data_IF_326410536440
#
_entry.id   IF_326410536440
#
_cell.length_a   1.000
_cell.length_b   1.000
_cell.length_c   1.000
_cell.angle_alpha   90.00
_cell.angle_beta   90.00
_cell.angle_gamma   90.00
#
_symmetry.space_group_name_H-M   'P 1'
#
loop_
_entity.id
_entity.type
_entity.pdbx_description
1 polymer ?
#
# COMPACT_ATOMS: atom_id res chain seq x y z
N UNK A 1 -9.07 -8.01 -1.40
CA UNK A 1 -8.59 -7.16 -2.17
C UNK A 1 -7.38 -6.09 -1.22
N UNK A 2 -6.13 -5.85 -1.94
CA UNK A 2 -5.51 -4.94 -1.09
C UNK A 2 -5.18 -4.29 -2.21
N UNK A 3 -5.34 -2.21 -1.83
CA UNK A 3 -4.80 -1.76 -2.69
C UNK A 3 -3.54 -0.48 -1.95
N UNK A 4 -2.65 -0.60 -2.58
CA UNK A 4 -1.08 -0.57 -2.08
C UNK A 4 -0.70 1.23 -2.06
N UNK A 5 -1.59 2.18 -2.17
CA UNK A 5 -1.86 3.69 -2.48
C UNK A 5 -1.95 4.11 -3.71
N UNK A 6 -1.59 5.55 -4.33
CA UNK A 6 -1.69 6.15 -5.66
C UNK A 6 -3.14 5.61 -6.34
N UNK A 7 -4.65 5.79 -5.12
CA UNK A 7 -5.52 5.96 -5.56
C UNK A 7 -6.14 6.66 -6.80
N UNK A 8 -5.62 7.92 -6.74
CA UNK A 8 -5.25 9.17 -7.90
C UNK A 8 -4.04 9.47 -8.59
N UNK A 9 -3.89 10.18 -9.52
CA UNK A 9 -2.93 10.91 -9.95
C UNK A 9 -2.92 11.93 -9.61
N UNK A 10 -3.92 13.27 -9.33
CA UNK A 10 -3.76 14.41 -9.09
C UNK A 10 -4.91 14.87 -7.58
N UNK A 11 -4.65 14.02 -7.21
CA UNK A 11 -5.78 13.92 -5.98
C UNK A 11 -7.63 14.73 -6.08
N UNK A 12 -7.67 14.43 -6.97
CA UNK A 12 -8.93 15.15 -7.43
C UNK A 12 -10.06 14.16 -6.94
N UNK A 13 -11.10 14.89 -6.72
CA UNK A 13 -12.53 14.34 -6.38
C UNK A 13 -13.08 13.55 -7.18
N UNK A 14 -13.00 13.69 -8.96
CA UNK A 14 -13.46 12.71 -9.50
C UNK A 14 -12.46 11.52 -9.90
N UNK A 15 -11.11 11.98 -9.75
CA UNK A 15 -10.50 10.46 -9.67
C UNK A 15 -10.52 9.42 -7.97
N UNK A 16 -10.73 10.02 -7.23
CA UNK A 16 -11.69 9.13 -5.78
C UNK A 16 -12.91 8.54 -6.55
N UNK A 17 -13.82 9.34 -6.32
CA UNK A 17 -15.19 9.03 -7.03
C UNK A 17 -14.51 7.55 -8.33
N UNK A 18 -14.14 7.47 -9.01
CA UNK A 18 -14.45 6.57 -10.21
C UNK A 18 -13.68 5.51 -9.86
N UNK A 19 -12.53 5.55 -8.70
CA UNK A 19 -11.52 4.78 -8.84
C UNK A 19 -12.26 3.91 -7.08
N UNK A 20 -13.08 4.84 -6.20
CA UNK A 20 -13.78 4.04 -5.43
C UNK A 20 -14.76 3.39 -6.09
N UNK A 21 -15.80 3.53 -6.67
CA UNK A 21 -16.76 3.22 -7.44
C UNK A 21 -16.13 1.42 -8.05
N UNK A 22 -15.95 2.03 -8.91
CA UNK A 22 -14.59 0.40 -9.00
C UNK A 22 -14.27 -0.38 -8.50
N UNK A 23 -13.45 0.02 -7.40
CA UNK A 23 -12.97 -0.77 -6.63
C UNK A 23 -14.19 -1.58 -5.74
N UNK A 24 -14.81 -0.62 -5.23
CA UNK A 24 -16.26 -1.48 -4.52
C UNK A 24 -17.42 -1.98 -5.42
N UNK A 25 -17.15 -2.13 -6.59
CA UNK A 25 -17.95 -3.12 -7.98
C UNK A 25 -17.71 -4.42 -7.40
N UNK A 26 -16.44 -4.36 -7.68
CA UNK A 26 -15.39 -5.82 -7.84
C UNK A 26 -16.16 -6.77 -6.03
N UNK A 27 -16.23 -8.01 -6.64
CA UNK A 27 -16.47 -8.86 -5.81
C UNK A 27 -15.65 -9.43 -4.19
N UNK A 28 -15.22 -8.86 -4.10
CA UNK A 28 -13.74 -9.52 -3.13
C UNK A 28 -15.11 -8.88 -1.47
N UNK A 29 -14.89 -9.11 -0.98
CA UNK A 29 -16.01 -9.71 0.75
C UNK A 29 -14.71 -8.41 1.73
N UNK A 30 -13.61 -8.61 1.42
CA UNK A 30 -12.89 -7.61 2.01
C UNK A 30 -11.71 -6.61 1.21
N UNK A 31 -11.59 -5.54 1.53
CA UNK A 31 -11.55 -4.21 0.67
C UNK A 31 -10.52 -3.09 1.34
N UNK A 32 -9.00 -3.96 1.52
CA UNK A 32 -8.51 -3.08 2.17
C UNK A 32 -7.34 -2.14 0.95
N UNK A 33 -7.45 -0.49 1.98
CA UNK A 33 -6.87 0.41 0.79
C UNK A 33 -6.55 1.53 1.28
N UNK A 34 -5.42 1.86 1.29
CA UNK A 34 -4.23 2.44 1.64
C UNK A 34 -3.84 4.02 0.79
N UNK A 35 -3.66 5.53 1.01
CA UNK A 35 -3.09 5.92 0.04
C UNK A 35 -1.65 6.15 -0.08
N UNK A 36 -0.94 6.92 -1.12
CA UNK A 36 0.50 6.93 -1.51
C UNK A 36 0.47 8.38 -1.84
N UNK A 37 1.62 8.72 -2.59
CA UNK A 37 2.50 10.01 -2.94
C UNK A 37 1.30 10.58 -3.62
N UNK A 38 0.31 10.23 -4.05
CA UNK A 38 -0.47 10.80 -5.01
C UNK A 38 -2.01 11.40 -4.54
N UNK A 39 -2.20 11.17 -3.13
CA UNK A 39 -3.33 11.10 -2.71
C UNK A 39 -3.38 12.43 -1.41
N UNK A 40 -3.33 13.93 -1.60
CA UNK A 40 -2.78 14.70 -1.23
C UNK A 40 -4.09 15.13 -0.17
N UNK A 41 -5.45 14.99 -0.50
CA UNK A 41 -6.63 14.74 -0.09
C UNK A 41 -6.81 13.86 1.30
N UNK A 42 -6.04 12.78 1.24
CA UNK A 42 -5.91 11.95 2.41
C UNK A 42 -4.84 12.65 3.18
N UNK A 43 -4.01 12.91 3.30
CA UNK A 43 -3.13 13.40 3.83
C UNK A 43 -3.34 14.54 5.06
N UNK A 44 -3.24 13.98 6.21
CA UNK A 44 -3.47 15.72 6.65
C UNK A 44 -2.63 16.68 6.87
N UNK A 45 -1.52 16.57 6.62
CA UNK A 45 -0.50 17.70 6.38
C UNK A 45 -0.69 18.74 5.47
N UNK A 46 -1.59 18.43 4.77
CA UNK A 46 -2.52 19.21 3.24
C UNK A 46 -3.54 20.17 3.77
N UNK A 47 -4.32 19.74 5.16
CA UNK A 47 -5.19 20.32 5.43
C UNK A 47 -6.47 20.59 4.34
N UNK A 48 -6.70 19.15 3.88
CA UNK A 48 -8.10 19.08 2.72
C UNK A 48 -8.93 18.06 3.85
N UNK A 49 -9.10 18.48 5.23
CA UNK A 49 -9.93 17.75 6.12
C UNK A 49 -11.64 17.57 5.67
N UNK A 50 -12.00 18.75 5.20
CA UNK A 50 -13.80 18.10 4.26
C UNK A 50 -13.53 17.55 3.34
N UNK A 51 -12.62 16.57 2.38
CA UNK A 51 -12.14 16.34 1.33
C UNK A 51 -12.16 15.31 2.16
N UNK A 52 -11.46 14.91 2.78
CA UNK A 52 -10.72 13.49 3.51
C UNK A 52 -12.02 12.99 3.93
N UNK A 53 -13.05 13.48 4.95
CA UNK A 53 -14.07 13.15 4.97
C UNK A 53 -15.12 12.75 4.12
N UNK A 54 -15.30 13.72 3.20
CA UNK A 54 -16.00 13.42 2.03
C UNK A 54 -16.03 11.94 1.49
N UNK A 55 -14.07 11.76 1.15
CA UNK A 55 -13.74 10.50 0.31
C UNK A 55 -13.83 9.56 1.30
N UNK A 56 -13.31 9.35 2.37
CA UNK A 56 -13.98 8.07 3.93
C UNK A 56 -15.09 7.40 3.49
N UNK A 57 -16.08 8.88 3.67
CA UNK A 57 -17.67 8.38 3.59
C UNK A 57 -18.18 7.78 2.06
N UNK A 58 -17.62 8.07 1.17
CA UNK A 58 -17.50 7.18 -0.17
C UNK A 58 -16.79 5.98 -0.14
N UNK A 59 -15.76 6.06 0.67
CA UNK A 59 -14.80 4.41 1.03
C UNK A 59 -15.91 3.33 1.36
N UNK A 60 -16.25 4.06 2.90
CA UNK A 60 -17.28 3.11 3.61
C UNK A 60 -18.30 2.77 3.04
N UNK A 61 -19.44 3.88 2.19
CA UNK A 61 -20.23 3.42 1.26
C UNK A 61 -20.06 2.19 0.31
N UNK A 62 -18.98 2.13 0.08
CA UNK A 62 -18.38 1.02 -1.03
C UNK A 62 -18.10 0.20 -0.67
N UNK A 63 -17.91 -0.05 0.36
CA UNK A 63 -17.43 -1.47 1.42
C UNK A 63 -15.67 -1.64 1.39
N UNK A 64 -15.06 0.20 0.92
CA UNK A 64 -13.77 0.08 1.13
C UNK A 64 -13.72 0.27 2.79
N UNK A 65 -12.15 -0.49 3.11
CA UNK A 65 -11.87 -0.14 4.36
C UNK A 65 -10.53 0.80 4.12
N UNK A 66 -10.43 1.95 4.68
CA UNK A 66 -9.04 2.72 4.60
C UNK A 66 -8.51 3.00 5.62
N UNK A 67 -7.09 2.64 5.67
CA UNK A 67 -5.76 2.19 7.03
C UNK A 67 -5.31 3.43 6.49
N UNK A 68 -4.79 3.96 7.58
CA UNK A 68 -3.61 5.10 7.34
C UNK A 68 -2.68 4.80 8.61
N UNK A 69 -1.74 3.64 8.17
CA UNK A 69 -0.56 3.51 9.19
C UNK A 69 -1.20 2.93 10.49
N UNK A 70 -2.05 1.81 10.12
CA UNK A 70 -2.72 0.67 11.55
C UNK A 70 -2.69 -0.53 11.10
N UNK A 71 -3.36 -1.13 12.02
CA UNK A 71 -3.17 -2.42 12.17
C UNK A 71 -4.62 -3.08 11.54
N UNK A 72 -4.98 -4.05 10.91
CA UNK A 72 -5.94 -4.31 10.62
C UNK A 72 -6.07 -6.25 11.07
N UNK A 73 -6.97 -6.23 11.86
CA UNK A 73 -7.37 -7.90 11.74
C UNK A 73 -8.31 -8.61 11.54
N UNK A 74 -7.97 -9.65 10.59
CA UNK A 74 -8.87 -10.30 9.51
C UNK A 74 -9.83 -11.10 10.31
N UNK A 75 -11.50 -10.99 9.91
CA UNK A 75 -12.22 -12.08 10.45
C UNK A 75 -11.81 -13.30 10.31
N UNK A 76 -12.31 -14.16 11.70
CA UNK A 76 -11.80 -15.55 11.61
C UNK A 76 -12.32 -16.68 10.89
N UNK A 77 -13.00 -16.35 9.63
CA UNK A 77 -13.63 -16.88 8.46
C UNK A 77 -12.22 -16.92 7.07
N UNK A 78 -11.49 -15.51 7.65
CA UNK A 78 -10.01 -15.33 6.70
C UNK A 78 -8.77 -15.40 7.56
N UNK A 79 -9.11 -16.24 8.51
CA UNK A 79 -7.78 -17.01 9.27
C UNK A 79 -7.05 -16.26 10.27
N UNK A 80 -7.68 -14.88 10.33
CA UNK A 80 -7.47 -14.32 11.83
C UNK A 80 -5.89 -13.73 11.34
N UNK A 81 -5.74 -13.45 10.28
CA UNK A 81 -4.23 -12.70 9.71
C UNK A 81 -4.20 -11.22 10.24
N UNK A 82 -3.10 -10.53 10.59
CA UNK A 82 -2.71 -9.61 11.22
C UNK A 82 -2.35 -8.82 10.00
N UNK A 83 -3.04 -7.68 9.49
CA UNK A 83 -2.70 -6.75 8.79
C UNK A 83 -1.69 -5.62 8.97
N UNK A 84 -0.87 -5.06 8.77
CA UNK A 84 -0.11 -3.74 9.32
C UNK A 84 -0.38 -2.72 7.48
N UNK A 85 -1.13 -1.78 7.89
CA UNK A 85 -1.33 -0.82 6.39
C UNK A 85 -0.70 0.85 6.26
N UNK A 86 0.01 1.10 5.39
CA UNK A 86 0.58 2.44 5.45
C UNK A 86 1.15 2.75 4.98
N UNK A 87 0.34 4.50 4.51
CA UNK A 87 0.72 4.94 3.07
C UNK A 87 2.21 5.39 2.80
N UNK A 88 3.10 5.80 3.97
CA UNK A 88 3.85 6.55 3.89
C UNK A 88 4.98 5.75 2.71
N UNK A 89 6.14 7.05 2.27
CA UNK A 89 7.16 6.39 1.39
C UNK A 89 8.52 7.67 1.88
N UNK A 90 9.39 7.08 1.84
CA UNK A 90 10.42 8.18 1.30
C UNK A 90 10.75 9.85 0.86
N UNK A 91 10.75 10.70 1.01
CA UNK A 91 10.98 12.07 -0.08
C UNK A 91 11.25 11.69 -1.18
N UNK A 92 11.19 11.76 -2.42
CA UNK A 92 11.43 12.04 -3.47
C UNK A 92 11.23 13.43 -4.01
N UNK A 93 10.25 13.84 -4.45
CA UNK A 93 9.68 14.53 -5.81
C UNK A 93 8.66 16.02 -4.55
N UNK A 94 8.21 15.25 -3.66
CA UNK A 94 7.78 15.79 -2.50
C UNK A 94 5.70 15.51 -3.04
N UNK A 95 4.67 15.41 -2.66
CA UNK A 95 3.64 15.06 -2.20
C UNK A 95 3.13 14.53 -1.09
N UNK A 96 1.67 13.72 -0.91
CA UNK A 96 1.42 13.05 0.01
C UNK A 96 1.96 12.22 1.12
N UNK A 97 2.21 11.78 2.10
CA UNK A 97 2.56 10.78 3.26
C UNK A 97 4.30 10.80 2.83
N UNK A 98 5.06 11.85 2.32
CA UNK A 98 6.47 12.12 2.03
C UNK A 98 7.13 11.75 3.41
N UNK A 99 8.09 11.18 3.66
CA UNK A 99 9.05 11.84 5.03
C UNK A 99 9.89 11.67 4.67
N UNK A 100 11.05 12.98 5.30
CA UNK A 100 12.88 12.63 5.18
C UNK A 100 13.12 11.72 5.97
N UNK A 101 12.62 11.32 7.10
CA UNK A 101 13.31 10.21 7.51
C UNK A 101 11.91 9.18 8.26
N UNK A 102 12.23 8.05 7.34
CA UNK A 102 11.66 6.65 7.51
C UNK A 102 11.91 5.94 8.64
N UNK A 103 13.03 6.28 9.85
CA UNK A 103 13.17 5.33 10.40
C UNK A 103 12.50 5.37 11.97
N UNK A 104 11.66 6.61 12.35
CA UNK A 104 10.75 6.46 13.51
C UNK A 104 9.17 6.40 12.94
N UNK A 105 8.84 6.53 12.27
CA UNK A 105 7.07 5.44 11.62
C UNK A 105 7.35 4.36 11.15
N UNK A 106 8.64 3.53 10.96
CA UNK A 106 8.79 2.23 10.66
C UNK A 106 8.99 1.37 11.91
N UNK A 107 9.73 1.84 13.14
CA UNK A 107 10.02 1.60 14.25
C UNK A 107 8.30 1.21 15.21
N UNK A 108 7.63 2.15 14.89
CA UNK A 108 5.83 1.78 15.48
C UNK A 108 5.17 0.40 14.96
N UNK A 109 5.74 0.09 13.58
CA UNK A 109 5.04 -1.12 13.22
C UNK A 109 4.98 -2.16 14.51
N UNK A 110 4.13 -2.69 15.20
CA UNK A 110 4.04 -3.85 16.11
C UNK A 110 4.80 -5.36 15.34
N UNK A 111 5.14 -6.05 16.30
CA UNK A 111 6.11 -7.48 15.79
C UNK A 111 5.13 -8.43 15.17
N UNK A 112 3.73 -8.53 15.39
CA UNK A 112 2.71 -9.52 15.16
C UNK A 112 1.86 -9.11 14.19
N UNK A 113 3.10 -9.04 13.00
CA UNK A 113 2.22 -8.81 11.36
C UNK A 113 2.65 -9.75 10.73
N UNK A 114 0.91 -10.19 10.02
CA UNK A 114 0.98 -11.33 9.17
C UNK A 114 1.41 -10.76 7.57
N UNK A 115 0.91 -9.87 7.11
CA UNK A 115 0.51 -8.89 6.07
C UNK A 115 1.13 -7.52 6.43
N UNK A 116 2.15 -7.05 5.56
CA UNK A 116 2.32 -5.95 5.81
C UNK A 116 2.21 -5.13 4.03
N UNK A 117 1.45 -4.19 4.53
CA UNK A 117 1.16 -3.28 3.40
C UNK A 117 1.90 -1.74 3.09
N UNK A 118 2.67 -1.54 2.27
CA UNK A 118 3.36 -0.27 2.77
C UNK A 118 3.03 0.60 1.37
N UNK A 119 2.70 1.75 1.09
CA UNK A 119 2.78 2.61 -0.72
C UNK A 119 4.37 2.21 -1.00
N UNK A 120 5.90 2.55 -0.33
CA UNK A 120 7.21 2.31 -0.58
C UNK A 120 7.48 0.83 -0.74
N UNK A 121 7.95 0.26 -1.48
CA UNK A 121 8.64 -0.92 -1.18
C UNK A 121 10.26 -1.01 -0.08
N UNK A 122 10.26 -1.81 0.13
CA UNK A 122 11.80 -2.24 0.87
C UNK A 122 12.70 -1.75 0.14
N UNK A 123 13.88 -1.49 0.55
CA UNK A 123 15.21 -1.73 0.29
C UNK A 123 15.49 -3.07 -0.77
N UNK A 124 15.55 -3.51 -1.54
CA UNK A 124 16.14 -4.89 -2.57
C UNK A 124 15.62 -5.48 -3.34
N UNK A 125 13.73 -5.27 -3.21
CA UNK A 125 12.50 -6.22 -3.80
C UNK A 125 11.78 -5.37 -4.63
N UNK A 126 11.63 -5.22 -5.88
CA UNK A 126 10.99 -4.66 -6.60
C UNK A 126 10.85 -3.08 -6.26
N UNK A 127 12.03 -3.04 -6.46
CA UNK A 127 12.35 -1.55 -5.83
C UNK A 127 13.68 -0.57 -7.08
N UNK A 128 13.97 -1.24 -8.40
CA UNK A 128 14.50 -0.95 -9.02
C UNK A 128 14.25 -0.15 -9.90
N UNK A 129 14.45 0.94 -10.31
CA UNK A 129 14.16 2.09 -11.55
C UNK A 129 15.30 1.49 -12.86
N UNK A 130 14.88 1.18 -13.73
CA UNK A 130 15.56 0.67 -14.58
C UNK A 130 16.64 1.63 -15.66
N UNK A 131 16.07 2.92 -15.61
CA UNK A 131 16.40 4.42 -16.65
C UNK A 131 18.06 4.71 -15.82
N UNK A 132 18.07 4.23 -14.55
CA UNK A 132 19.77 4.36 -13.91
C UNK A 132 19.89 3.18 -12.91
N UNK A 133 19.79 1.64 -13.38
CA UNK A 133 19.72 0.54 -12.57
C UNK A 133 20.03 0.54 -11.36
N UNK A 134 19.14 1.61 -10.38
CA UNK A 134 19.39 1.87 -9.17
C UNK A 134 18.11 1.34 -7.90
N UNK A 135 18.83 0.83 -7.12
CA UNK A 135 17.35 0.55 -6.38
C UNK A 135 17.15 1.72 -5.34
N UNK A 136 15.59 1.88 -5.05
CA UNK A 136 15.31 3.03 -4.63
C UNK A 136 14.31 3.20 -3.33
N UNK A 137 14.26 1.64 -2.48
CA UNK A 137 13.31 1.36 -1.49
C UNK A 137 14.00 1.65 -0.43
N UNK A 138 12.93 1.44 0.47
CA UNK A 138 13.68 2.15 1.63
C UNK A 138 14.68 0.96 2.82
N UNK A 139 15.75 1.15 3.21
CA UNK A 139 16.54 0.94 3.65
C UNK A 139 15.71 0.52 5.32
N UNK A 140 15.25 1.36 5.91
CA UNK A 140 14.50 1.25 7.27
C UNK A 140 13.18 -0.21 7.28
N UNK A 141 12.68 0.30 6.24
CA UNK A 141 11.55 -0.45 6.21
C UNK A 141 12.14 -2.00 5.93
N UNK A 142 13.06 -2.25 5.08
CA UNK A 142 13.54 -3.50 4.77
C UNK A 142 14.17 -3.97 6.64
N UNK A 143 14.56 -3.29 7.43
CA UNK A 143 15.39 -3.32 8.62
C UNK A 143 14.12 -3.87 9.24
N UNK A 144 13.40 -3.12 9.33
CA UNK A 144 12.05 -3.20 10.15
C UNK A 144 11.19 -4.98 9.50
N UNK A 145 10.99 -5.21 8.54
CA UNK A 145 10.65 -6.44 7.42
C UNK A 145 11.97 -7.72 8.28
N UNK A 146 13.05 -7.35 8.29
CA UNK A 146 13.89 -8.60 8.68
C UNK A 146 13.55 -8.90 10.08
N UNK A 147 13.19 -7.52 11.23
CA UNK A 147 12.74 -8.24 12.22
C UNK A 147 11.35 -8.50 12.65
N UNK A 148 10.57 -8.27 12.21
CA UNK A 148 8.96 -8.63 12.08
C UNK A 148 8.73 -10.26 11.32
N UNK A 149 9.27 -10.11 10.20
CA UNK A 149 9.39 -11.42 9.39
C UNK A 149 8.08 -11.71 8.51
N UNK A 150 6.85 -10.55 8.27
CA UNK A 150 5.36 -10.85 8.02
C UNK A 150 5.67 -12.62 6.51
N UNK A 151 4.84 -12.95 6.68
CA UNK A 151 4.44 -13.80 5.47
C UNK A 151 4.39 -13.02 4.17
N UNK A 152 3.89 -11.84 3.68
CA UNK A 152 3.77 -11.35 2.86
C UNK A 152 3.73 -10.02 3.33
N UNK A 153 4.66 -8.91 1.84
CA UNK A 153 4.70 -7.41 1.81
C UNK A 153 4.01 -7.35 0.90
N UNK A 154 3.10 -6.34 0.50
CA UNK A 154 2.29 -5.96 -0.54
C UNK A 154 2.91 -4.59 -0.89
N UNK A 155 3.23 -4.01 -1.72
CA UNK A 155 3.20 -2.12 -2.09
C UNK A 155 3.57 -1.99 -3.56
N UNK A 156 3.85 -0.97 -3.86
CA UNK A 156 3.78 0.02 -5.04
C UNK A 156 4.63 0.70 -5.17
N UNK A 157 4.63 2.02 -5.62
CA UNK A 157 4.97 3.11 -5.70
C UNK A 157 6.11 2.90 -7.71
N UNK A 158 7.11 2.16 -7.43
CA UNK A 158 7.99 1.69 -8.08
C UNK A 158 7.21 1.00 -9.66
N UNK A 159 6.74 2.07 -10.67
CA UNK A 159 6.29 1.59 -11.78
C UNK A 159 6.74 0.50 -12.77
N UNK A 160 8.24 0.22 -12.71
CA UNK A 160 9.06 -0.21 -13.16
C UNK A 160 9.21 -1.72 -12.81
N UNK A 161 8.89 -2.03 -11.77
CA UNK A 161 9.14 -3.33 -10.99
C UNK A 161 8.09 -4.22 -10.67
N UNK A 162 7.31 -3.76 -11.10
CA UNK A 162 5.95 -4.96 -11.27
C UNK A 162 6.42 -6.04 -10.74
N UNK A 163 5.89 -6.91 -10.36
CA UNK A 163 5.97 -8.32 -9.96
C UNK A 163 6.22 -8.89 -8.84
N UNK A 164 7.14 -10.19 -8.25
CA UNK A 164 7.22 -10.61 -6.45
C UNK A 164 8.63 -11.19 -6.91
N UNK A 165 8.58 -11.21 -5.76
CA UNK A 165 10.11 -12.72 -5.02
C UNK A 165 9.64 -13.02 -3.82
N UNK A 166 9.61 -14.25 -4.06
CA UNK A 166 9.34 -15.15 -2.68
C UNK A 166 10.88 -15.44 -2.05
N UNK A 167 11.48 -15.00 -0.85
CA UNK A 167 12.36 -15.06 -0.46
C UNK A 167 12.10 -15.11 1.54
N UNK A 168 11.91 -16.54 1.76
CA UNK A 168 11.17 -16.58 2.91
C UNK A 168 10.15 -15.99 3.35
N UNK A 169 9.71 -14.46 3.34
CA UNK A 169 8.40 -13.36 2.93
C UNK A 169 8.27 -13.44 1.21
N UNK A 170 6.99 -13.53 1.11
CA UNK A 170 6.49 -12.71 -0.64
C UNK A 170 6.08 -11.22 -0.61
N UNK A 171 7.17 -10.83 -1.45
CA UNK A 171 7.22 -9.44 -1.83
C UNK A 171 6.41 -9.05 -3.30
N UNK A 172 5.88 -8.44 -3.20
CA UNK A 172 4.92 -7.59 -4.25
C UNK A 172 4.71 -6.50 -4.29
N UNK A 173 5.14 -5.95 -5.42
CA UNK A 173 5.07 -4.89 -6.08
C UNK A 173 4.07 -4.67 -6.90
N UNK A 174 2.71 -4.47 -6.84
CA UNK A 174 1.50 -4.29 -7.60
C UNK A 174 0.62 -3.24 -8.52
N UNK A 175 1.71 -2.71 -8.94
CA UNK A 175 1.95 -1.37 -9.35
C UNK A 175 1.04 -1.64 -10.82
N UNK A 176 -0.10 -1.36 -11.12
CA UNK A 176 -0.53 -1.67 -12.55
C UNK A 176 -0.29 -1.18 -13.45
N UNK A 177 0.33 0.18 -13.06
CA UNK A 177 0.65 0.90 -14.35
C UNK A 177 2.15 0.83 -14.58
N UNK A 178 2.60 1.22 -15.79
CA UNK A 178 4.01 1.10 -16.24
C UNK A 178 4.76 2.22 -16.16
N UNK A 179 5.80 2.67 -15.96
CA UNK A 179 6.62 4.36 -15.89
C UNK A 179 5.86 5.39 -16.77
N UNK A 180 4.86 4.87 -18.15
CA UNK A 180 4.37 5.68 -18.75
C UNK A 180 3.16 6.26 -18.01
N UNK A 181 2.94 5.57 -16.98
CA UNK A 181 1.29 5.92 -16.14
C UNK A 181 0.44 5.15 -16.96
N UNK A 182 0.54 4.27 -17.99
CA UNK A 182 -0.25 3.14 -18.39
C UNK A 182 -0.53 1.92 -17.75
N UNK A 183 -2.36 1.33 -17.73
CA UNK A 183 -2.67 0.21 -17.00
C UNK A 183 -2.38 -0.75 -17.76
N UNK A 184 -0.89 -1.42 -17.73
CA UNK A 184 -0.59 -2.68 -18.67
C UNK A 184 -0.27 -3.85 -17.93
N UNK A 185 -0.34 -3.97 -16.54
CA UNK A 185 -0.09 -4.74 -15.33
C UNK A 185 -1.43 -5.13 -14.90
N UNK A 186 -1.21 -6.49 -14.88
CA UNK A 186 -2.19 -7.51 -14.08
C UNK A 186 -2.88 -7.48 -12.42
N UNK A 187 -3.21 -7.63 -12.27
CA UNK A 187 -3.47 -7.42 -10.37
C UNK A 187 -2.50 -8.74 -10.25
N UNK A 188 -1.87 -8.64 -9.08
CA UNK A 188 -1.35 -10.47 -8.70
C UNK A 188 -1.87 -10.98 -7.46
N UNK A 189 -2.43 -12.68 -7.79
CA UNK A 189 -3.25 -12.75 -7.20
C UNK A 189 -2.36 -13.65 -6.58
N UNK A 190 -2.76 -14.39 -5.27
CA UNK A 190 -1.48 -15.28 -4.29
C UNK A 190 -2.36 -15.88 -3.37
N UNK A 191 -2.00 -17.30 -2.77
CA UNK A 191 -2.81 -17.65 -1.32
C UNK A 191 -2.08 -17.65 -0.49
N UNK A 192 -2.81 -17.43 0.72
CA UNK A 192 -2.37 -17.74 2.05
C UNK A 192 -2.94 -18.87 2.66
N UNK A 193 -2.35 -20.03 3.20
CA UNK A 193 -2.62 -20.85 4.30
C UNK A 193 -3.10 -21.04 5.67
N UNK A 194 -3.65 -21.02 6.06
CA UNK A 194 -3.67 -20.58 7.59
C UNK A 194 -3.84 -21.87 7.96
N UNK A 195 -2.97 -22.44 8.85
CA UNK A 195 -2.92 -23.68 9.35
C UNK A 195 -4.36 -23.72 10.73
N UNK A 196 -5.48 -24.50 10.65
CA UNK A 196 -5.92 -24.14 11.43
C UNK A 196 -5.54 -23.86 13.32
N UNK A 197 -5.65 -23.14 14.16
CA UNK A 197 -5.21 -23.18 15.01
C UNK A 197 -6.45 -24.38 15.94
#
# INVERSE_FOLDING_TARGET
QVHAGDITKNSRMTEFTETIEWLGSLPHKIKIITGGNHDDYLDDTFNFTKHKQTILALMEKHGLTYLEHESYQLPAEFGSLCLFVSPYAPIHLGGAFMLTDMSEIWNTIPDAVDILVTHTPPFGYQDKVTRYDRHVGCQYLMDKIKRIKPRVCVFGHIHESHGYTLDGTLYINACLNNSRYKPVNKPITFDLFVHPK
#
